data_IF_551728331697
#
_entry.id   IF_551728331697
#
_cell.length_a   1.000
_cell.length_b   1.000
_cell.length_c   1.000
_cell.angle_alpha   90.00
_cell.angle_beta   90.00
_cell.angle_gamma   90.00
#
_symmetry.space_group_name_H-M   'P 1'
#
loop_
_entity.id
_entity.type
_entity.pdbx_description
1 polymer ?
#
# COMPACT_ATOMS: atom_id res chain seq x y z
N UNK A 1 6.21 14.02 6.65
CA UNK A 1 4.30 14.18 5.96
C UNK A 1 4.27 12.75 6.00
N UNK A 2 3.38 12.16 7.60
CA UNK A 2 2.71 11.02 7.64
C UNK A 2 1.68 11.48 8.71
N UNK A 3 1.52 13.07 7.82
CA UNK A 3 -0.15 13.10 9.47
C UNK A 3 -1.57 11.92 8.86
N UNK A 4 -2.31 12.06 9.57
CA UNK A 4 -3.12 11.18 9.52
C UNK A 4 -4.45 12.13 8.79
N UNK A 5 -5.05 12.02 7.61
CA UNK A 5 -5.65 12.35 7.09
C UNK A 5 -7.09 12.93 7.90
N UNK A 6 -7.35 12.42 8.82
CA UNK A 6 -8.57 12.30 9.38
C UNK A 6 -8.22 13.32 11.24
N UNK A 7 -7.43 13.03 11.62
CA UNK A 7 -7.05 13.68 12.75
C UNK A 7 -5.55 14.60 13.03
N UNK A 8 -5.18 14.74 11.49
CA UNK A 8 -3.84 15.53 11.30
C UNK A 8 -3.20 15.39 12.00
N UNK A 9 -2.62 14.59 13.32
CA UNK A 9 -1.75 13.90 14.53
C UNK A 9 -1.17 13.09 13.37
N UNK A 10 0.36 13.00 13.72
CA UNK A 10 1.56 12.55 13.34
C UNK A 10 0.98 10.96 13.96
N UNK A 11 0.45 10.10 12.50
CA UNK A 11 0.42 8.80 12.39
C UNK A 11 1.27 7.64 12.92
N UNK A 12 2.25 8.35 13.07
CA UNK A 12 3.50 7.09 13.38
C UNK A 12 3.47 5.93 12.66
N UNK A 13 3.09 5.98 11.12
CA UNK A 13 3.26 5.20 10.48
C UNK A 13 5.05 4.48 9.52
N UNK A 14 5.93 5.28 10.36
CA UNK A 14 6.86 5.16 10.07
C UNK A 14 7.46 4.14 8.72
N UNK A 15 7.69 2.75 9.12
CA UNK A 15 7.81 1.73 8.50
C UNK A 15 6.70 0.79 8.04
N UNK A 16 6.07 1.36 8.95
CA UNK A 16 4.44 0.42 8.56
C UNK A 16 3.42 0.83 7.52
N UNK A 17 3.77 1.76 6.46
CA UNK A 17 3.51 2.85 5.70
C UNK A 17 4.29 1.93 4.26
N UNK A 18 5.03 0.83 4.14
CA UNK A 18 5.50 0.08 3.35
C UNK A 18 5.07 -0.93 3.36
N UNK A 19 4.43 -1.55 4.58
CA UNK A 19 3.51 -2.22 4.48
C UNK A 19 1.92 -1.93 3.90
N UNK A 20 1.22 -0.65 4.12
CA UNK A 20 -0.03 -0.03 3.65
C UNK A 20 0.00 -1.01 2.24
N UNK A 21 -1.47 -1.44 1.95
CA UNK A 21 -1.25 -2.22 0.83
C UNK A 21 -3.26 -2.24 0.89
N UNK A 22 -3.48 -1.45 -0.91
CA UNK A 22 -5.09 -1.28 -0.98
C UNK A 22 -5.83 -2.65 -0.50
N UNK A 23 -5.39 -3.39 -0.09
CA UNK A 23 -5.96 -4.63 0.70
C UNK A 23 -5.66 -5.00 2.28
N UNK A 24 -4.69 -4.19 3.07
CA UNK A 24 -4.66 -3.82 4.37
C UNK A 24 -4.68 -2.74 4.80
N UNK A 25 -5.46 -3.06 5.56
CA UNK A 25 -5.74 -1.07 6.55
C UNK A 25 -5.23 -1.27 7.94
N UNK A 26 -4.49 -0.49 8.31
CA UNK A 26 -3.98 -0.04 9.29
C UNK A 26 -4.53 0.92 10.36
N UNK A 27 -4.96 0.51 11.65
CA UNK A 27 -5.19 1.64 12.62
C UNK A 27 -4.61 2.95 12.76
N UNK A 28 -5.04 4.34 12.69
CA UNK A 28 -4.05 5.36 13.16
C UNK A 28 -4.31 5.13 14.78
N UNK A 29 -2.94 5.22 15.38
CA UNK A 29 -2.69 5.47 17.16
C UNK A 29 -2.90 6.73 17.59
N UNK A 30 -3.62 7.40 16.80
CA UNK A 30 -4.04 8.71 17.69
C UNK A 30 -5.33 8.79 17.57
N UNK A 31 -5.92 8.12 17.01
CA UNK A 31 -7.82 8.57 16.06
C UNK A 31 -8.48 7.29 15.75
N UNK A 32 -7.56 5.85 15.90
CA UNK A 32 -7.72 5.01 15.75
C UNK A 32 -8.78 4.71 14.21
N UNK A 33 -9.01 5.94 13.42
CA UNK A 33 -9.19 5.39 12.79
C UNK A 33 -8.21 4.44 11.33
N UNK A 34 -9.29 3.81 10.31
CA UNK A 34 -8.76 3.02 9.47
C UNK A 34 -8.36 3.86 8.42
N UNK A 35 -6.94 3.26 8.11
CA UNK A 35 -6.21 3.85 6.98
C UNK A 35 -5.74 2.85 6.07
N UNK A 36 -6.03 3.26 5.03
CA UNK A 36 -5.57 2.87 3.53
C UNK A 36 -5.13 3.35 2.44
N UNK A 37 -4.47 2.66 1.17
CA UNK A 37 -4.60 2.78 0.43
C UNK A 37 -5.36 3.02 -0.87
N UNK A 38 -4.99 3.43 -1.75
CA UNK A 38 -6.14 3.20 -3.36
C UNK A 38 -5.30 2.44 -4.31
N UNK A 39 -5.86 1.69 -4.87
CA UNK A 39 -5.29 1.11 -5.99
C UNK A 39 -4.88 1.54 -7.09
N UNK A 40 -5.22 2.76 -7.20
CA UNK A 40 -4.76 3.49 -8.34
C UNK A 40 -3.21 4.53 -7.92
N UNK A 41 -3.15 4.58 -6.32
CA UNK A 41 -2.35 4.86 -6.03
C UNK A 41 -0.80 4.07 -6.22
N UNK A 42 -1.11 2.89 -5.03
CA UNK A 42 -0.39 1.93 -4.99
C UNK A 42 0.60 1.54 -6.29
N UNK A 43 -0.66 1.55 -7.72
CA UNK A 43 -0.32 0.63 -8.65
C UNK A 43 0.65 1.86 -9.19
N UNK A 44 0.26 3.07 -8.84
CA UNK A 44 1.36 4.26 -9.44
C UNK A 44 2.88 4.23 -8.92
N UNK A 45 2.65 3.88 -7.45
CA UNK A 45 3.83 4.26 -6.97
C UNK A 45 4.98 2.22 -7.41
N UNK A 46 3.92 1.37 -7.98
CA UNK A 46 4.61 0.41 -8.40
C UNK A 46 5.58 0.42 -10.04
N UNK A 47 4.49 1.02 -10.44
CA UNK A 47 5.34 1.47 -11.82
C UNK A 47 6.73 2.04 -12.50
N UNK A 48 7.52 3.03 -11.49
CA UNK A 48 8.70 3.04 -11.89
C UNK A 48 10.00 1.84 -11.38
N UNK A 49 10.02 1.22 -10.73
CA UNK A 49 10.74 0.02 -9.86
C UNK A 49 10.58 -1.17 -11.14
N UNK A 50 9.27 -1.28 -11.35
CA UNK A 50 8.71 -2.28 -12.32
C UNK A 50 8.99 -1.74 -13.75
N UNK A 51 9.55 -0.66 -14.02
CA UNK A 51 9.72 -0.21 -15.40
C UNK A 51 11.48 -0.64 -15.40
N UNK A 52 12.07 -0.18 -14.24
CA UNK A 52 13.62 -0.51 -13.86
C UNK A 52 13.94 -1.90 -14.06
N UNK A 53 13.28 -2.85 -13.65
CA UNK A 53 13.50 -4.31 -13.42
C UNK A 53 13.48 -4.76 -14.89
N UNK A 54 11.82 -4.38 -15.28
CA UNK A 54 12.50 -5.04 -16.76
C UNK A 54 13.27 -4.50 -17.95
N UNK A 55 13.99 -2.94 -17.50
CA UNK A 55 14.95 -2.46 -18.13
C UNK A 55 16.10 -3.13 -17.97
N UNK A 56 16.30 -3.10 -16.71
CA UNK A 56 17.84 -4.45 -16.75
C UNK A 56 17.77 -5.82 -17.03
N UNK A 57 16.64 -6.54 -16.74
CA UNK A 57 16.24 -7.95 -17.11
C UNK A 57 16.10 -7.73 -18.55
N UNK A 58 16.18 -6.83 -19.26
CA UNK A 58 16.19 -6.67 -20.90
C UNK A 58 17.36 -6.44 -21.46
N UNK A 59 18.06 -6.04 -20.73
CA UNK A 59 19.70 -5.39 -21.18
C UNK A 59 21.13 -5.92 -20.02
N UNK A 60 20.80 -6.57 -19.43
CA UNK A 60 21.79 -7.01 -18.64
C UNK A 60 21.81 -8.88 -18.85
N UNK A 61 23.14 -9.68 -19.26
CA UNK A 61 23.02 -10.99 -19.10
C UNK A 61 22.62 -11.81 -17.70
N UNK A 62 22.14 -12.91 -17.76
CA UNK A 62 21.74 -13.43 -16.63
C UNK A 62 22.84 -13.75 -15.73
N UNK A 63 22.95 -14.16 -14.56
CA UNK A 63 23.62 -14.29 -13.23
C UNK A 63 24.77 -13.14 -13.34
N UNK A 64 24.59 -12.62 -14.01
CA UNK A 64 26.16 -11.55 -13.74
C UNK A 64 25.74 -10.37 -12.51
N UNK A 65 26.46 -9.85 -11.92
CA UNK A 65 27.19 -8.97 -11.27
C UNK A 65 25.80 -7.66 -11.13
N UNK A 66 25.70 -7.12 -12.87
CA UNK A 66 25.18 -6.24 -13.12
C UNK A 66 23.67 -6.73 -12.63
N UNK A 67 23.35 -7.93 -13.21
CA UNK A 67 21.30 -7.91 -12.73
C UNK A 67 21.16 -8.27 -11.51
N UNK A 68 22.02 -8.34 -10.25
CA UNK A 68 21.83 -8.48 -9.04
C UNK A 68 21.60 -6.81 -8.32
N UNK A 69 22.41 -6.03 -9.17
CA UNK A 69 22.29 -4.84 -8.78
C UNK A 69 20.97 -4.16 -9.49
N UNK A 70 20.87 -4.67 -10.34
CA UNK A 70 19.51 -4.05 -10.93
C UNK A 70 18.14 -4.88 -10.45
N UNK A 71 18.24 -5.76 -9.35
CA UNK A 71 17.76 -6.26 -8.56
C UNK A 71 16.89 -5.06 -7.41
N UNK A 72 18.66 -5.34 -6.36
CA UNK A 72 18.65 -4.66 -5.48
C UNK A 72 18.39 -3.05 -6.00
N UNK A 73 18.68 -2.52 -6.88
CA UNK A 73 18.11 -1.38 -6.64
C UNK A 73 16.80 -1.13 -7.06
N UNK A 74 16.28 -2.02 -8.44
CA UNK A 74 14.51 -2.03 -7.99
C UNK A 74 13.66 -2.31 -7.09
N UNK A 75 14.43 -3.15 -5.86
CA UNK A 75 13.55 -2.96 -4.44
C UNK A 75 13.84 -1.70 -3.50
N UNK A 76 14.87 -1.21 -4.06
CA UNK A 76 15.22 -0.15 -3.27
C UNK A 76 14.23 1.15 -3.79
N UNK A 77 14.42 0.87 -5.44
CA UNK A 77 13.33 2.12 -5.73
C UNK A 77 12.08 2.00 -5.34
N UNK A 78 11.10 0.32 -5.33
CA UNK A 78 10.08 0.42 -4.64
C UNK A 78 9.61 1.10 -3.53
N UNK A 79 10.72 0.73 -2.33
CA UNK A 79 10.68 1.24 -1.53
C UNK A 79 10.37 2.78 -1.85
N UNK A 80 11.28 3.27 -2.08
CA UNK A 80 11.28 5.01 -1.99
C UNK A 80 10.25 5.50 -3.00
N UNK A 81 9.61 4.61 -3.78
CA UNK A 81 8.10 5.00 -4.70
C UNK A 81 6.94 5.02 -3.73
N UNK A 82 7.34 3.75 -2.55
CA UNK A 82 5.67 3.32 -2.12
C UNK A 82 6.03 4.68 -0.91
N UNK A 83 7.01 4.99 -0.30
CA UNK A 83 6.69 6.19 0.56
C UNK A 83 6.83 7.28 0.20
N UNK A 84 7.01 7.36 -1.21
CA UNK A 84 6.28 9.21 -1.52
C UNK A 84 5.32 9.33 -2.61
N UNK A 85 5.03 8.16 -2.96
CA UNK A 85 4.21 8.20 -3.83
C UNK A 85 2.69 7.61 -3.90
N UNK A 86 2.46 6.94 -2.54
CA UNK A 86 1.58 6.55 -1.62
C UNK A 86 1.13 7.36 -0.81
N UNK A 87 0.02 7.96 -0.93
CA UNK A 87 -1.08 8.82 0.06
C UNK A 87 -1.80 8.17 0.84
N UNK A 88 -2.30 8.19 1.65
CA UNK A 88 -2.96 7.33 2.76
C UNK A 88 -4.34 8.32 2.46
N UNK A 89 -4.82 7.58 2.87
CA UNK A 89 -6.60 7.75 2.86
C UNK A 89 -7.42 7.10 4.23
N UNK A 90 -8.58 7.52 4.39
CA UNK A 90 -9.44 7.26 5.69
C UNK A 90 -10.08 6.10 4.67
N UNK A 91 -9.75 4.85 5.64
CA UNK A 91 -10.92 3.76 4.65
C UNK A 91 -12.77 3.84 5.37
N UNK A 92 -13.07 4.24 3.98
CA UNK A 92 -14.13 4.29 3.96
C UNK A 92 -14.61 2.72 4.26
N UNK A 93 -15.71 2.66 5.05
CA UNK A 93 -16.77 0.99 5.17
C UNK A 93 -17.02 0.67 3.73
N UNK A 94 -16.28 -0.56 3.40
CA UNK A 94 -16.85 -1.28 2.26
C UNK A 94 -18.03 -1.40 2.42
N UNK A 95 -19.02 -0.89 1.87
CA UNK A 95 -20.70 -1.16 1.92
C UNK A 95 -20.30 -2.47 0.83
N UNK A 96 -20.46 -3.62 1.37
CA UNK A 96 -21.21 -4.79 1.08
C UNK A 96 -20.22 -6.16 1.07
N UNK A 97 -19.75 -6.49 2.45
CA UNK A 97 -19.72 -7.77 3.00
C UNK A 97 -20.41 -7.51 3.97
N UNK A 98 -20.85 -8.68 4.44
CA UNK A 98 -21.88 -8.70 5.83
C UNK A 98 -23.08 -8.22 5.97
N UNK A 99 -24.34 -8.38 5.13
CA UNK A 99 -25.32 -8.48 5.34
C UNK A 99 -26.00 -9.90 4.60
N UNK A 100 -25.04 -10.65 5.54
CA UNK A 100 -26.25 -11.78 5.66
C UNK A 100 -27.25 -12.27 6.01
N UNK A 101 -28.45 -12.04 5.82
CA UNK A 101 -29.56 -12.32 5.81
C UNK A 101 -29.57 -13.15 7.42
N UNK A 102 -30.14 -12.63 8.54
CA UNK A 102 -30.94 -13.38 9.61
C UNK A 102 -32.15 -12.74 9.76
N UNK A 103 -33.25 -12.46 8.98
CA UNK A 103 -34.49 -12.31 9.31
C UNK A 103 -34.80 -13.65 9.46
N UNK A 104 -34.84 -14.28 11.18
CA UNK A 104 -35.64 -14.83 11.41
C UNK A 104 -37.07 -14.61 12.31
N UNK A 105 -37.98 -14.14 11.76
CA UNK A 105 -39.14 -13.37 12.48
C UNK A 105 -40.02 -14.66 12.67
N UNK A 106 -40.22 -14.81 13.93
CA UNK A 106 -41.25 -14.96 14.52
C UNK A 106 -42.31 -16.68 14.23
N UNK A 107 -42.13 -16.71 15.92
CA UNK A 107 -43.94 -17.58 16.79
C UNK A 107 -43.87 -17.74 17.79
N UNK A 108 -44.30 -16.50 18.83
CA UNK A 108 -44.80 -16.59 19.51
C UNK A 108 -46.25 -16.97 19.32
#
# INVERSE_FOLDING_TARGET
MNNCPACNEDSNLGWHKATLSPLISIPCKACETELTVSWKNYLIALLPASIWFLIGYLYTEESTIEQYLVIGSSIILMTVCQMFFMPIEVATPKEGEDADTDTDTDKG
#
